data_IF_792820974153
#
_entry.id   IF_792820974153
#
_cell.length_a   1.000
_cell.length_b   1.000
_cell.length_c   1.000
_cell.angle_alpha   90.00
_cell.angle_beta   90.00
_cell.angle_gamma   90.00
#
_symmetry.space_group_name_H-M   'P 1'
#
loop_
_entity.id
_entity.type
_entity.pdbx_description
1 polymer ?
#
# COMPACT_ATOMS: atom_id res chain seq x y z
N UNK A 1 18.78 -2.47 0.27
CA UNK A 1 17.57 -2.99 -0.55
C UNK A 1 16.10 -3.06 -0.48
N UNK A 2 15.86 -2.21 1.15
CA UNK A 2 15.05 -1.88 1.88
C UNK A 2 15.14 -0.66 1.08
N UNK A 3 15.90 0.52 1.06
CA UNK A 3 15.81 1.58 0.64
C UNK A 3 15.89 1.87 -0.63
N UNK A 4 15.74 0.96 -1.56
CA UNK A 4 16.29 0.96 -2.64
C UNK A 4 14.40 0.62 -3.02
N UNK A 5 13.71 -0.04 -2.35
CA UNK A 5 12.20 -0.54 -2.45
C UNK A 5 11.30 0.89 -2.13
N UNK A 6 11.79 1.45 -0.94
CA UNK A 6 11.56 2.93 -0.48
C UNK A 6 11.09 3.71 -2.08
N UNK A 7 12.88 4.34 -2.39
CA UNK A 7 12.98 4.98 -3.66
C UNK A 7 11.76 4.62 -4.72
N UNK A 8 12.26 3.57 -4.98
CA UNK A 8 11.00 3.16 -6.34
C UNK A 8 9.57 3.41 -5.84
N UNK A 9 9.08 3.40 -4.84
CA UNK A 9 7.49 3.54 -4.11
C UNK A 9 7.87 5.06 -4.33
N UNK A 10 8.56 5.72 -4.09
CA UNK A 10 8.08 7.42 -4.00
C UNK A 10 8.76 7.75 -5.17
N UNK A 11 9.40 6.97 -5.90
CA UNK A 11 9.34 7.68 -7.55
C UNK A 11 7.78 7.38 -8.50
N UNK A 12 6.94 6.84 -7.75
CA UNK A 12 5.79 5.92 -8.14
C UNK A 12 5.35 4.58 -9.13
N UNK A 13 6.76 3.95 -8.88
CA UNK A 13 7.11 2.76 -10.12
C UNK A 13 6.31 1.89 -8.95
N UNK A 14 5.99 0.57 -9.83
CA UNK A 14 6.33 -0.86 -9.25
C UNK A 14 7.04 -1.74 -9.21
N UNK A 15 7.42 -2.42 -7.78
CA UNK A 15 7.82 -3.58 -7.19
C UNK A 15 7.40 -5.11 -7.26
N UNK A 16 7.84 -5.82 -8.33
CA UNK A 16 7.05 -7.21 -8.50
C UNK A 16 8.53 -8.35 -8.28
N UNK A 17 8.17 -9.24 -7.13
CA UNK A 17 8.71 -10.19 -7.24
C UNK A 17 8.42 -11.48 -7.17
N UNK A 18 8.73 -12.53 -7.57
CA UNK A 18 8.32 -13.86 -8.38
C UNK A 18 8.16 -14.35 -7.12
N UNK A 19 7.13 -14.99 -6.71
CA UNK A 19 7.05 -15.75 -5.58
C UNK A 19 6.48 -15.15 -4.11
N UNK A 20 7.01 -13.91 -4.33
CA UNK A 20 6.80 -13.36 -3.08
C UNK A 20 5.41 -12.33 -3.02
N UNK A 21 5.52 -11.12 -3.83
CA UNK A 21 4.43 -10.58 -4.09
C UNK A 21 4.51 -9.38 -5.21
N UNK A 22 3.71 -8.46 -5.13
CA UNK A 22 3.91 -6.81 -5.25
C UNK A 22 3.73 -5.66 -4.88
N UNK A 23 4.68 -4.52 -5.06
CA UNK A 23 3.99 -3.24 -4.36
C UNK A 23 3.29 -2.35 -5.37
N UNK A 24 2.52 -1.42 -5.23
CA UNK A 24 2.31 -0.43 -6.10
C UNK A 24 1.57 0.17 -5.81
N UNK A 25 1.34 2.11 -6.40
CA UNK A 25 0.66 2.98 -5.68
C UNK A 25 -0.97 2.57 -5.86
N UNK A 26 -1.66 2.66 -4.76
CA UNK A 26 -3.20 3.22 -4.96
C UNK A 26 -3.10 4.78 -4.75
N UNK A 27 -4.38 4.74 -5.89
CA UNK A 27 -5.00 6.34 -5.42
C UNK A 27 -6.23 6.46 -4.31
N UNK A 28 -5.87 7.71 -3.78
CA UNK A 28 -6.79 7.78 -2.92
C UNK A 28 -7.34 9.46 -3.28
N UNK A 29 -8.60 9.59 -3.57
CA UNK A 29 -9.52 10.97 -3.69
C UNK A 29 -9.01 11.89 -2.91
N UNK A 30 -9.39 13.17 -3.10
CA UNK A 30 -9.79 14.08 -1.99
C UNK A 30 -11.29 13.50 -1.12
N UNK A 31 -10.95 13.84 -0.04
CA UNK A 31 -12.39 13.71 0.69
C UNK A 31 -12.50 14.75 2.23
N UNK A 32 -13.31 14.75 2.55
CA UNK A 32 -13.70 15.81 4.35
C UNK A 32 -13.50 14.22 5.04
N UNK A 33 -12.19 14.59 5.72
CA UNK A 33 -12.28 13.79 6.75
C UNK A 33 -12.88 14.09 7.95
N UNK A 34 -12.37 13.23 9.53
CA UNK A 34 -12.89 13.89 10.97
C UNK A 34 -11.67 13.54 11.68
N UNK A 35 -11.34 14.44 12.15
CA UNK A 35 -10.29 14.48 13.44
C UNK A 35 -10.84 13.16 14.42
N UNK A 36 -10.86 11.60 15.15
CA UNK A 36 -10.96 10.37 15.25
C UNK A 36 -10.80 11.03 17.05
N UNK A 37 -10.48 12.04 17.27
CA UNK A 37 -10.63 12.05 18.90
C UNK A 37 -11.37 13.33 19.37
N UNK A 38 -12.02 14.29 18.15
CA UNK A 38 -13.01 15.20 18.38
C UNK A 38 -14.10 15.41 17.20
N UNK A 39 -13.87 14.63 16.65
CA UNK A 39 -15.12 14.73 15.02
C UNK A 39 -15.24 15.97 14.44
N UNK A 40 -14.25 17.22 15.05
CA UNK A 40 -14.07 18.09 13.55
C UNK A 40 -13.58 17.61 12.25
N UNK A 41 -14.03 17.90 11.28
CA UNK A 41 -14.27 17.87 10.07
C UNK A 41 -12.59 18.42 9.47
N UNK A 42 -12.17 17.80 8.23
CA UNK A 42 -10.55 18.28 7.99
C UNK A 42 -10.77 17.80 6.57
N UNK A 43 -10.55 18.84 5.78
CA UNK A 43 -10.05 18.61 4.27
C UNK A 43 -8.94 17.48 4.21
N UNK A 44 -9.06 16.38 3.49
CA UNK A 44 -7.79 15.84 3.10
C UNK A 44 -7.65 15.54 1.17
N UNK A 45 -6.26 16.14 0.71
CA UNK A 45 -5.96 15.74 -0.39
C UNK A 45 -5.87 14.48 -0.89
N UNK A 46 -5.89 14.36 -2.06
CA UNK A 46 -5.79 13.50 -3.11
C UNK A 46 -4.61 13.08 -2.63
N UNK A 47 -4.20 11.42 -2.50
CA UNK A 47 -2.77 11.00 -2.72
C UNK A 47 -2.81 9.89 -2.98
N UNK A 48 -1.11 9.09 -3.29
CA UNK A 48 -0.95 8.05 -2.99
C UNK A 48 -0.64 6.87 -2.03
N UNK A 49 -0.75 5.61 -1.84
CA UNK A 49 -0.69 4.64 -0.86
C UNK A 49 -0.18 3.40 -0.97
N UNK A 50 1.08 3.23 -1.19
CA UNK A 50 1.17 1.87 -0.94
C UNK A 50 0.58 0.47 -0.57
N UNK A 51 0.62 -0.37 -1.85
CA UNK A 51 -0.24 -0.90 -1.64
C UNK A 51 0.45 -2.81 -2.03
N UNK A 52 0.39 -3.63 -1.22
CA UNK A 52 1.61 -4.73 -1.17
C UNK A 52 0.39 -5.95 -1.50
N UNK A 53 0.51 -6.62 -2.74
CA UNK A 53 -0.50 -7.86 -2.79
C UNK A 53 0.53 -9.32 -2.95
N UNK A 54 0.31 -10.30 -2.20
CA UNK A 54 0.64 -11.14 -1.84
C UNK A 54 0.75 -11.86 -2.91
N UNK A 55 2.11 -12.47 -3.43
CA UNK A 55 2.52 -13.91 -4.76
C UNK A 55 1.70 -14.66 -4.17
N UNK A 56 1.54 -15.67 -5.40
CA UNK A 56 0.85 -17.66 -5.11
C UNK A 56 1.78 -18.05 -3.97
N UNK A 57 2.69 -18.79 -4.08
CA UNK A 57 3.65 -18.45 -3.01
C UNK A 57 3.47 -18.72 -1.81
N UNK A 58 3.59 -17.09 -1.70
CA UNK A 58 3.93 -16.30 -0.27
C UNK A 58 2.20 -16.67 0.53
N UNK A 59 1.15 -17.01 -0.69
CA UNK A 59 -0.12 -16.82 -0.01
C UNK A 59 -0.27 -18.19 0.51
N UNK A 60 -0.10 -19.30 -0.33
CA UNK A 60 -0.24 -20.85 -0.06
C UNK A 60 0.70 -21.09 0.93
N UNK A 61 1.90 -20.74 1.45
CA UNK A 61 2.65 -20.97 2.24
C UNK A 61 2.21 -20.45 3.83
N UNK A 62 1.98 -18.84 3.33
CA UNK A 62 1.51 -18.07 4.98
C UNK A 62 -0.28 -18.86 5.35
N UNK A 63 -1.16 -19.78 4.61
CA UNK A 63 -2.05 -19.67 4.94
C UNK A 63 -2.11 -21.82 5.61
N UNK A 64 -2.02 -21.44 6.87
CA UNK A 64 -2.11 -22.56 7.63
C UNK A 64 -3.36 -23.34 7.45
N UNK A 65 -4.84 -22.67 6.92
CA UNK A 65 -5.80 -23.61 6.93
C UNK A 65 -6.06 -23.85 5.80
N UNK A 66 -6.68 -25.25 5.50
CA UNK A 66 -6.51 -25.70 4.42
C UNK A 66 -8.36 -26.62 3.97
#
# INVERSE_FOLDING_TARGET
>A
MLEHMAGTLAEGERIEIRGFGSFSLHYRAPRVGRNPKTGAKVELEGKYVPHFKPGKELRDRANIYG
#
